data_IF_441369142482
#
_entry.id   IF_441369142482
#
_cell.length_a   1.000
_cell.length_b   1.000
_cell.length_c   1.000
_cell.angle_alpha   90.00
_cell.angle_beta   90.00
_cell.angle_gamma   90.00
#
_symmetry.space_group_name_H-M   'P 1'
#
loop_
_entity.id
_entity.type
_entity.pdbx_description
1 polymer ?
#
# COMPACT_ATOMS: atom_id res chain seq x y z
N UNK A 1 -22.90 -2.76 28.92
CA UNK A 1 -22.13 -1.68 29.18
C UNK A 1 -20.69 -2.02 28.06
N UNK A 2 -20.40 -1.24 27.22
CA UNK A 2 -19.27 -1.81 26.32
C UNK A 2 -18.08 -1.54 27.12
N UNK A 3 -17.58 -3.02 27.45
CA UNK A 3 -16.08 -2.30 27.54
C UNK A 3 -14.66 -1.81 26.87
N UNK A 4 -14.75 -0.61 27.18
CA UNK A 4 -13.70 1.13 26.19
C UNK A 4 -12.15 -0.16 26.08
N UNK A 5 -12.17 -0.23 25.74
CA UNK A 5 -10.17 -0.81 25.69
C UNK A 5 -9.15 0.69 25.84
N UNK A 6 -8.44 0.84 26.52
CA UNK A 6 -7.63 1.64 26.65
C UNK A 6 -6.27 1.31 26.00
N UNK A 7 -5.72 1.97 25.44
CA UNK A 7 -4.59 2.53 24.59
C UNK A 7 -3.05 1.78 25.86
N UNK A 8 -3.63 1.77 26.64
CA UNK A 8 -2.49 1.65 27.99
C UNK A 8 -2.30 0.12 27.94
N UNK A 9 -0.98 -0.40 28.31
CA UNK A 9 -0.31 -1.69 28.37
C UNK A 9 0.56 -1.64 29.52
N UNK A 10 0.21 -2.44 30.60
CA UNK A 10 0.90 -2.47 31.81
C UNK A 10 1.95 -3.84 31.81
N UNK A 11 3.31 -3.61 31.61
CA UNK A 11 4.62 -4.42 31.30
C UNK A 11 4.78 -5.11 33.04
N UNK A 12 5.21 -5.95 33.10
CA UNK A 12 6.31 -6.40 34.80
C UNK A 12 7.87 -6.08 34.00
N UNK A 13 8.49 -5.37 34.77
CA UNK A 13 9.68 -5.82 34.04
C UNK A 13 10.97 -6.56 34.90
N UNK A 14 10.10 -6.19 36.63
CA UNK A 14 11.32 -7.49 37.41
C UNK A 14 10.30 -8.32 38.24
N UNK A 15 10.94 -9.54 39.48
CA UNK A 15 10.13 -9.89 39.81
C UNK A 15 9.61 -11.15 39.61
N UNK A 16 8.67 -11.97 40.14
CA UNK A 16 7.87 -13.15 40.14
C UNK A 16 7.31 -13.56 38.62
N UNK A 17 6.84 -12.46 38.27
CA UNK A 17 5.90 -12.50 37.37
C UNK A 17 6.17 -10.99 36.35
N UNK A 18 7.75 -11.44 35.70
CA UNK A 18 8.91 -10.67 35.12
C UNK A 18 8.52 -11.01 33.50
N UNK A 19 8.41 -10.38 32.72
CA UNK A 19 7.80 -10.31 31.41
C UNK A 19 5.98 -9.98 31.74
N UNK A 20 5.29 -9.96 32.17
CA UNK A 20 3.79 -10.26 32.01
C UNK A 20 3.79 -9.12 31.38
N UNK A 21 2.77 -8.82 30.32
CA UNK A 21 1.67 -7.62 30.13
C UNK A 21 0.69 -7.83 30.36
N UNK A 22 0.05 -6.77 30.10
CA UNK A 22 -1.90 -6.22 30.76
C UNK A 22 -2.07 -5.11 30.05
N UNK A 23 -3.08 -5.14 28.66
CA UNK A 23 -3.84 -4.33 28.86
C UNK A 23 -4.82 -3.93 29.43
N UNK A 24 -4.75 -2.58 29.70
CA UNK A 24 -5.28 -1.63 31.00
C UNK A 24 -6.62 -1.71 30.43
N UNK A 25 -7.70 -1.42 31.07
CA UNK A 25 -9.08 -1.06 30.52
C UNK A 25 -9.47 0.23 30.98
N UNK A 26 -9.99 1.27 30.42
CA UNK A 26 -10.54 2.28 31.36
C UNK A 26 -11.61 1.96 32.22
N UNK A 27 -10.90 3.33 33.67
CA UNK A 27 -11.59 2.78 34.98
C UNK A 27 -10.62 2.27 36.03
N UNK A 28 -10.94 2.31 37.06
CA UNK A 28 -10.04 2.00 37.85
C UNK A 28 -9.47 0.74 38.13
N UNK A 29 -8.20 0.18 38.00
CA UNK A 29 -7.37 -1.27 38.04
C UNK A 29 -6.55 -1.18 39.50
N UNK A 30 -7.24 -1.75 40.40
CA UNK A 30 -6.51 -2.36 41.36
C UNK A 30 -5.08 -3.35 41.14
N UNK A 31 -3.90 -2.83 41.90
CA UNK A 31 -2.70 -3.93 41.82
C UNK A 31 -2.54 -4.84 43.13
N UNK A 32 -2.04 -5.69 43.24
CA UNK A 32 -1.83 -5.76 44.80
C UNK A 32 -1.61 -7.80 45.03
N UNK A 33 -1.60 -8.24 45.70
CA UNK A 33 -1.57 -9.79 46.19
C UNK A 33 -2.61 -10.41 46.16
N UNK A 34 -3.68 -10.27 46.88
CA UNK A 34 -4.66 -10.50 47.26
C UNK A 34 -5.40 -10.71 45.45
N UNK A 35 -6.21 -11.73 45.94
CA UNK A 35 -7.08 -12.31 44.43
C UNK A 35 -8.37 -11.12 44.22
N UNK A 36 -8.79 -10.19 45.61
CA UNK A 36 -9.61 -9.59 45.07
C UNK A 36 -9.27 -8.22 44.09
N UNK A 37 -7.60 -8.46 43.86
CA UNK A 37 -6.91 -7.07 42.93
C UNK A 37 -7.67 -7.66 41.86
N UNK A 38 -7.50 -6.83 40.72
CA UNK A 38 -7.71 -6.66 39.24
C UNK A 38 -6.14 -7.52 38.38
N UNK A 39 -5.38 -6.68 39.09
CA UNK A 39 -4.09 -7.48 38.54
C UNK A 39 -3.61 -8.24 39.51
N UNK A 40 -2.97 -9.28 40.07
CA UNK A 40 -2.58 -10.40 40.96
C UNK A 40 -1.10 -10.30 41.23
N UNK A 41 -0.41 -9.90 41.93
CA UNK A 41 0.91 -10.21 41.54
C UNK A 41 1.49 -11.28 42.98
N UNK A 42 2.52 -12.06 42.41
CA UNK A 42 2.31 -12.93 43.36
C UNK A 42 4.01 -13.05 44.11
N UNK A 43 4.18 -11.98 44.80
CA UNK A 43 5.51 -11.32 45.24
C UNK A 43 4.87 -11.22 47.03
N UNK A 44 5.73 -11.40 47.98
CA UNK A 44 5.97 -11.34 49.22
C UNK A 44 6.16 -9.31 49.49
N UNK A 45 6.53 -9.03 48.46
CA UNK A 45 7.43 -7.61 48.86
C UNK A 45 5.68 -6.82 48.58
N UNK A 46 4.64 -7.04 48.54
CA UNK A 46 3.59 -7.11 47.55
C UNK A 46 2.41 -7.02 48.61
N UNK A 47 1.71 -5.54 49.23
CA UNK A 47 0.43 -5.77 50.02
C UNK A 47 -0.69 -6.53 49.45
N UNK A 48 -2.03 -6.76 49.72
CA UNK A 48 -3.05 -7.40 49.50
C UNK A 48 -3.66 -6.31 48.70
N UNK A 49 -3.79 -5.06 48.55
CA UNK A 49 -3.95 -4.09 47.69
C UNK A 49 -2.98 -3.24 47.91
N UNK A 50 -1.61 -2.99 46.78
CA UNK A 50 -1.05 -2.29 47.04
C UNK A 50 -1.49 -0.40 46.03
N UNK A 51 -1.46 -0.70 44.92
CA UNK A 51 -1.45 0.48 44.02
C UNK A 51 -2.96 0.52 43.28
N UNK A 52 -3.28 1.39 43.24
CA UNK A 52 -4.88 1.78 42.22
C UNK A 52 -3.77 2.49 41.37
N UNK A 53 -4.57 1.94 40.38
CA UNK A 53 -4.71 3.30 39.02
C UNK A 53 -5.86 3.81 38.11
N UNK A 54 -6.37 4.64 38.00
CA UNK A 54 -7.31 4.98 37.26
C UNK A 54 -7.27 5.97 36.19
N UNK A 55 -7.71 4.74 34.82
CA UNK A 55 -7.30 4.68 33.18
C UNK A 55 -7.91 5.72 33.06
N UNK A 56 -7.51 6.99 32.60
CA UNK A 56 -8.70 7.66 31.28
C UNK A 56 -8.39 7.64 30.12
N UNK A 57 -8.85 8.41 29.24
CA UNK A 57 -8.62 8.31 27.76
C UNK A 57 -7.44 8.61 26.95
N UNK A 58 -6.96 9.18 28.28
CA UNK A 58 -5.60 10.05 27.62
C UNK A 58 -4.16 10.43 28.74
N UNK A 59 -4.73 9.80 30.14
CA UNK A 59 -4.30 10.08 31.42
C UNK A 59 -4.55 8.91 32.52
N UNK A 60 -3.37 8.55 33.36
CA UNK A 60 -3.24 7.68 34.25
C UNK A 60 -2.93 8.58 35.57
N UNK A 61 -3.85 8.07 36.46
CA UNK A 61 -3.85 8.69 38.09
C UNK A 61 -3.17 7.40 38.58
N UNK A 62 -2.77 7.44 39.38
CA UNK A 62 -1.62 6.40 40.49
C UNK A 62 -2.08 7.24 41.94
N UNK A 63 -2.95 5.95 42.83
CA UNK A 63 -2.63 6.19 43.86
C UNK A 63 -2.14 5.11 44.62
N UNK A 64 -1.02 5.15 45.50
CA UNK A 64 -0.86 4.39 46.58
C UNK A 64 -1.57 3.82 47.37
N UNK A 65 -2.18 2.54 47.95
CA UNK A 65 -2.79 1.94 48.96
C UNK A 65 -1.70 1.15 49.76
N UNK A 66 -0.45 1.44 49.52
CA UNK A 66 0.71 -0.33 50.44
C UNK A 66 1.70 1.06 50.10
N UNK A 67 2.85 1.07 51.55
CA UNK A 67 4.06 1.39 50.92
C UNK A 67 4.99 0.26 51.17
N UNK A 68 6.28 0.43 50.35
CA UNK A 68 6.58 1.80 49.66
C UNK A 68 6.37 1.28 48.11
N UNK A 69 5.53 3.38 47.25
CA UNK A 69 5.61 3.06 45.77
C UNK A 69 6.96 4.12 45.07
N UNK A 70 7.33 4.06 44.46
CA UNK A 70 8.65 4.76 43.88
C UNK A 70 7.89 4.51 42.33
N UNK A 71 8.14 6.03 42.09
CA UNK A 71 8.23 6.55 40.39
C UNK A 71 9.17 7.02 40.11
N UNK A 72 9.99 6.33 39.08
CA UNK A 72 11.00 6.54 38.67
C UNK A 72 12.71 6.73 39.67
N UNK A 73 12.54 6.34 40.57
CA UNK A 73 12.93 6.45 41.94
C UNK A 73 12.48 7.10 42.82
N UNK A 74 11.52 7.94 42.70
CA UNK A 74 10.45 9.19 43.75
C UNK A 74 9.84 8.68 44.15
N UNK A 75 10.01 8.78 45.95
CA UNK A 75 8.79 8.11 46.07
C UNK A 75 7.25 9.32 46.45
N UNK A 76 6.41 8.32 46.24
CA UNK A 76 4.84 8.72 46.26
C UNK A 76 3.96 8.23 47.37
N UNK A 77 4.29 7.33 48.22
CA UNK A 77 3.67 6.33 48.86
C UNK A 77 2.38 7.57 49.96
N UNK A 78 3.17 8.98 49.46
CA UNK A 78 1.93 9.49 51.07
C UNK A 78 1.06 10.51 49.55
N UNK A 79 0.75 10.18 48.62
CA UNK A 79 -0.08 11.36 47.85
C UNK A 79 -0.90 10.46 46.23
N UNK A 80 -1.74 10.48 45.85
CA UNK A 80 -2.07 10.55 44.31
C UNK A 80 -1.29 11.44 43.44
N UNK A 81 -0.85 11.02 42.37
CA UNK A 81 -0.01 11.52 41.25
C UNK A 81 -0.32 10.93 39.71
N UNK A 82 0.25 12.04 38.86
CA UNK A 82 -0.40 11.87 37.53
C UNK A 82 0.90 10.71 37.06
N UNK A 83 0.70 9.54 36.57
CA UNK A 83 1.77 8.46 35.83
C UNK A 83 1.71 8.96 34.44
N UNK A 84 2.92 9.32 34.18
CA UNK A 84 3.29 9.49 32.88
C UNK A 84 3.87 8.08 32.03
N UNK A 85 3.46 8.07 30.82
CA UNK A 85 3.90 6.46 30.19
C UNK A 85 5.16 6.39 30.30
N UNK A 86 5.93 5.20 30.17
CA UNK A 86 6.86 4.93 30.56
C UNK A 86 8.02 5.37 31.38
N UNK A 87 7.22 5.63 32.34
CA UNK A 87 7.71 5.91 33.82
C UNK A 87 7.41 4.90 34.71
N UNK A 88 9.15 4.46 35.14
CA UNK A 88 9.30 3.20 35.88
C UNK A 88 8.29 3.44 37.28
N UNK A 89 7.66 1.89 37.81
CA UNK A 89 6.88 2.06 39.16
C UNK A 89 7.54 0.77 39.62
N UNK A 90 8.17 1.03 41.40
CA UNK A 90 8.49 -0.15 41.96
C UNK A 90 7.30 -0.24 43.20
N UNK A 91 7.18 -1.46 43.28
CA UNK A 91 5.96 -1.73 44.13
C UNK A 91 7.46 -2.96 45.24
N UNK A 92 7.56 -2.46 45.96
CA UNK A 92 9.00 -2.88 47.17
C UNK A 92 9.64 -3.79 45.75
N UNK A 93 9.80 -5.12 45.59
CA UNK A 93 10.76 -5.94 44.70
C UNK A 93 10.07 -5.84 43.35
N UNK A 94 9.12 -5.52 43.03
CA UNK A 94 8.52 -5.62 41.38
C UNK A 94 8.36 -4.01 40.93
N UNK A 95 9.23 -4.34 39.82
CA UNK A 95 9.44 -2.87 39.08
C UNK A 95 8.37 -3.31 37.51
N UNK A 96 7.35 -1.93 37.24
CA UNK A 96 6.10 -2.03 36.27
C UNK A 96 6.31 -0.93 35.59
N UNK A 97 5.89 -0.85 33.84
CA UNK A 97 6.06 -0.07 33.24
C UNK A 97 4.49 0.12 32.58
N UNK A 98 4.06 1.44 32.69
CA UNK A 98 3.29 1.69 31.48
C UNK A 98 3.32 2.07 30.02
N UNK A 99 2.64 1.81 29.57
CA UNK A 99 3.66 1.79 27.84
C UNK A 99 1.67 2.96 26.96
N UNK A 100 2.22 3.39 26.09
CA UNK A 100 1.18 3.76 25.66
C UNK A 100 1.25 3.79 24.00
N UNK A 101 0.69 2.30 23.60
CA UNK A 101 0.51 1.90 22.25
C UNK A 101 0.31 3.22 21.25
N UNK A 102 -0.11 4.33 21.45
CA UNK A 102 -0.22 5.59 20.43
C UNK A 102 1.05 6.08 20.57
N UNK A 103 1.93 5.91 21.28
CA UNK A 103 3.11 6.60 21.59
C UNK A 103 4.28 5.17 20.93
N UNK A 104 5.36 5.88 20.22
CA UNK A 104 6.51 5.18 19.98
C UNK A 104 7.47 5.59 21.80
N UNK A 105 7.68 4.54 21.90
CA UNK A 105 8.85 4.15 23.03
C UNK A 105 9.90 5.10 22.83
N UNK A 106 10.58 6.12 23.95
CA UNK A 106 11.71 6.64 22.88
C UNK A 106 13.02 5.77 23.46
N UNK A 107 13.35 5.57 22.49
CA UNK A 107 14.86 4.65 22.28
C UNK A 107 15.84 5.28 23.09
N UNK A 108 16.35 5.05 23.60
CA UNK A 108 17.51 4.86 24.31
C UNK A 108 18.65 5.09 23.34
N UNK A 109 19.02 5.98 22.98
CA UNK A 109 20.12 6.54 22.60
C UNK A 109 20.50 5.62 21.50
N UNK A 110 20.47 5.71 20.32
CA UNK A 110 21.14 5.54 18.62
C UNK A 110 21.24 6.62 17.74
N UNK A 111 22.45 7.19 17.83
CA UNK A 111 22.89 8.96 17.49
C UNK A 111 23.14 8.09 16.18
N UNK A 112 22.50 7.95 15.00
CA UNK A 112 23.37 7.66 13.75
C UNK A 112 22.51 9.52 13.25
N UNK A 113 24.25 9.83 13.14
CA UNK A 113 23.94 11.06 11.38
C UNK A 113 25.35 10.96 11.32
N UNK A 114 26.11 9.94 9.94
CA UNK A 114 26.62 10.54 9.22
C UNK A 114 26.38 9.60 7.72
N UNK A 115 26.46 10.73 7.07
CA UNK A 115 26.19 10.78 5.27
C UNK A 115 24.94 11.88 4.80
N UNK A 116 25.10 12.41 3.81
CA UNK A 116 26.22 12.64 2.76
C UNK A 116 25.99 13.87 2.04
N UNK A 117 26.83 14.83 1.59
CA UNK A 117 26.71 15.42 0.36
C UNK A 117 25.81 15.81 -0.86
N UNK A 118 25.51 17.04 -0.87
CA UNK A 118 25.12 17.45 -2.48
C UNK A 118 25.83 18.87 -2.21
N UNK A 119 26.99 18.76 -2.94
CA UNK A 119 27.21 19.77 -3.66
C UNK A 119 27.08 20.94 -4.40
N UNK A 120 27.18 22.47 -3.48
CA UNK A 120 27.15 23.53 -4.39
C UNK A 120 27.93 24.04 -5.23
N UNK A 121 27.89 24.37 -6.22
CA UNK A 121 28.79 25.17 -7.57
C UNK A 121 29.49 26.32 -6.53
N UNK A 122 30.82 26.26 -7.03
CA UNK A 122 31.56 27.45 -7.32
C UNK A 122 32.82 27.46 -8.15
N UNK A 123 32.52 27.89 -9.40
CA UNK A 123 34.23 28.03 -9.76
C UNK A 123 33.90 29.65 -10.11
N UNK A 124 35.46 30.05 -9.50
CA UNK A 124 36.04 31.40 -9.94
C UNK A 124 37.10 31.25 -10.64
N UNK A 125 37.41 31.93 -11.71
CA UNK A 125 38.86 32.33 -12.21
C UNK A 125 37.92 32.58 -13.50
N UNK A 126 38.09 34.52 -13.24
CA UNK A 126 39.17 35.20 -13.39
C UNK A 126 39.50 35.52 -14.23
N UNK A 127 39.75 36.09 -15.70
CA UNK A 127 40.53 36.96 -15.78
C UNK A 127 39.59 38.54 -17.27
N UNK A 128 40.88 39.51 -16.63
CA UNK A 128 40.69 40.52 -17.60
C UNK A 128 39.73 41.72 -17.91
N UNK A 129 39.82 42.51 -17.04
CA UNK A 129 39.21 43.83 -17.52
C UNK A 129 40.14 44.32 -18.88
N UNK A 130 39.70 45.60 -19.42
CA UNK A 130 39.63 46.58 -19.40
C UNK A 130 38.83 47.54 -20.76
N UNK A 131 38.29 49.19 -20.30
CA UNK A 131 38.03 50.22 -21.40
C UNK A 131 39.14 50.00 -22.20
N UNK A 132 38.63 50.33 -23.89
CA UNK A 132 37.38 51.60 -24.15
C UNK A 132 38.72 52.90 -24.73
N UNK A 133 38.02 53.32 -25.81
CA UNK A 133 38.72 54.41 -26.53
C UNK A 133 39.51 54.91 -27.36
N UNK A 134 39.87 55.52 -28.64
CA UNK A 134 39.99 56.49 -29.20
C UNK A 134 40.44 55.86 -30.93
N UNK A 135 40.05 56.46 -32.04
CA UNK A 135 39.17 58.22 -32.24
C UNK A 135 39.86 58.64 -33.50
N UNK A 136 39.52 58.66 -35.04
CA UNK A 136 40.15 59.22 -35.95
C UNK A 136 39.14 59.33 -36.99
N UNK A 137 38.34 61.01 -36.83
CA UNK A 137 38.17 61.12 -38.71
C UNK A 137 38.30 61.36 -39.54
N UNK A 138 36.89 61.35 -40.15
CA UNK A 138 36.48 60.92 -42.22
C UNK A 138 37.10 61.86 -42.47
N UNK A 139 37.49 61.65 -43.93
CA UNK A 139 37.70 62.30 -45.38
C UNK A 139 36.83 62.15 -46.50
N UNK A 140 36.56 63.19 -46.81
CA UNK A 140 35.90 63.59 -47.86
C UNK A 140 36.20 63.39 -49.26
N UNK A 141 35.17 62.56 -49.84
CA UNK A 141 35.66 62.14 -51.70
C UNK A 141 34.41 62.19 -52.04
N UNK A 142 34.52 63.61 -53.18
CA UNK A 142 34.10 63.94 -54.45
C UNK A 142 33.47 62.80 -55.35
N UNK A 143 32.37 62.84 -55.69
CA UNK A 143 31.42 62.01 -56.72
C UNK A 143 31.89 62.59 -58.30
N UNK A 144 32.05 61.41 -58.90
CA UNK A 144 32.10 61.14 -60.19
C UNK A 144 31.27 60.96 -61.18
N UNK A 145 31.48 61.83 -62.66
CA UNK A 145 30.02 61.58 -63.25
C UNK A 145 29.76 59.88 -64.16
N UNK A 146 29.39 59.11 -63.29
CA UNK A 146 29.20 57.31 -63.45
C UNK A 146 27.86 57.25 -63.25
N UNK A 147 26.82 57.70 -62.15
CA UNK A 147 26.20 57.62 -61.43
C UNK A 147 24.65 57.53 -62.31
N UNK A 148 24.86 57.55 -63.53
CA UNK A 148 23.26 57.88 -63.95
C UNK A 148 23.25 56.59 -64.71
N UNK A 149 24.67 55.54 -65.25
CA UNK A 149 24.56 54.55 -66.00
C UNK A 149 23.87 53.27 -65.05
N UNK A 150 24.23 53.52 -63.34
CA UNK A 150 23.48 52.55 -62.15
C UNK A 150 22.78 52.63 -61.94
N UNK A 151 21.58 53.57 -61.70
CA UNK A 151 20.40 53.87 -61.79
C UNK A 151 19.60 53.72 -63.00
N UNK A 152 20.10 53.58 -64.24
CA UNK A 152 19.40 52.99 -65.45
C UNK A 152 19.39 52.09 -65.54
N UNK A 153 20.30 50.77 -64.64
CA UNK A 153 20.28 49.44 -64.88
C UNK A 153 19.20 49.13 -63.83
N UNK A 154 19.43 49.66 -62.51
CA UNK A 154 18.76 49.26 -61.41
C UNK A 154 17.13 49.32 -62.13
N UNK A 155 16.86 50.39 -62.52
CA UNK A 155 15.16 50.72 -62.68
C UNK A 155 14.68 49.57 -63.74
N UNK A 156 15.60 49.45 -64.91
CA UNK A 156 14.98 48.32 -65.57
C UNK A 156 15.64 46.59 -64.97
N UNK A 157 16.16 46.96 -64.18
CA UNK A 157 15.67 45.09 -63.62
C UNK A 157 14.95 45.13 -62.89
N UNK A 158 14.13 46.44 -62.18
CA UNK A 158 12.59 46.77 -61.10
C UNK A 158 11.64 46.62 -62.38
N UNK A 159 11.97 47.12 -63.58
CA UNK A 159 10.90 47.63 -64.50
C UNK A 159 10.66 45.73 -65.29
N UNK A 160 11.70 45.11 -65.49
CA UNK A 160 11.82 43.95 -66.36
C UNK A 160 11.45 42.65 -64.57
N UNK A 161 11.62 43.20 -63.20
CA UNK A 161 10.90 42.11 -62.51
C UNK A 161 10.20 42.53 -62.05
N UNK A 162 9.29 43.72 -62.52
CA UNK A 162 7.97 43.75 -62.61
C UNK A 162 6.94 42.68 -63.50
N UNK A 163 7.36 42.88 -64.75
CA UNK A 163 7.32 42.29 -65.96
C UNK A 163 7.15 40.73 -65.81
N UNK A 164 7.50 40.05 -65.11
CA UNK A 164 8.18 38.77 -64.88
C UNK A 164 7.60 38.10 -64.01
N UNK A 165 6.67 38.85 -62.74
CA UNK A 165 6.17 38.12 -61.92
C UNK A 165 4.96 37.60 -62.10
N UNK A 166 4.33 37.64 -63.31
CA UNK A 166 3.28 36.63 -63.35
C UNK A 166 3.64 35.19 -63.66
N UNK A 167 4.76 35.15 -64.22
CA UNK A 167 5.21 33.85 -64.81
C UNK A 167 6.28 33.08 -63.68
N UNK A 168 7.17 33.97 -62.79
CA UNK A 168 7.64 33.00 -61.56
C UNK A 168 7.07 32.45 -60.54
N UNK A 169 5.65 32.55 -60.81
CA UNK A 169 4.80 31.45 -59.63
C UNK A 169 4.93 29.67 -60.27
N UNK A 170 5.61 29.83 -61.55
CA UNK A 170 5.29 27.77 -62.02
C UNK A 170 6.88 27.95 -61.87
N UNK A 171 7.58 28.53 -61.41
CA UNK A 171 9.40 28.16 -61.30
C UNK A 171 9.30 28.15 -59.83
N UNK A 172 8.47 28.54 -58.60
CA UNK A 172 8.73 28.61 -57.47
C UNK A 172 8.32 27.34 -56.79
N UNK A 173 7.63 26.80 -57.53
CA UNK A 173 6.91 25.36 -57.30
C UNK A 173 7.86 24.31 -57.67
N UNK A 174 8.62 24.67 -58.78
CA UNK A 174 9.92 23.28 -59.42
C UNK A 174 11.10 23.85 -58.70
N UNK A 175 11.38 24.72 -57.85
CA UNK A 175 12.96 25.13 -57.60
C UNK A 175 12.86 24.42 -55.36
N UNK A 176 11.33 24.44 -55.19
CA UNK A 176 11.58 23.78 -53.72
C UNK A 176 11.95 24.78 -52.54
N UNK A 177 11.91 26.19 -53.32
CA UNK A 177 12.39 27.27 -52.03
C UNK A 177 11.03 27.68 -50.76
N UNK A 178 9.95 26.85 -50.70
CA UNK A 178 9.57 26.66 -49.56
C UNK A 178 9.65 25.75 -49.12
N UNK A 179 10.12 25.78 -47.60
CA UNK A 179 10.39 24.02 -47.40
C UNK A 179 8.79 24.11 -47.39
N UNK A 180 9.10 22.50 -47.39
CA UNK A 180 7.53 21.62 -48.08
C UNK A 180 6.96 21.70 -46.67
N UNK A 181 5.34 21.43 -46.85
CA UNK A 181 5.11 21.35 -45.25
C UNK A 181 5.24 19.97 -44.93
N UNK A 182 6.26 18.68 -45.81
CA UNK A 182 7.06 18.17 -44.80
C UNK A 182 8.10 18.77 -43.98
N UNK A 183 9.08 19.85 -44.55
CA UNK A 183 10.33 19.98 -43.73
C UNK A 183 9.89 20.80 -42.73
N UNK A 184 8.52 21.92 -42.73
CA UNK A 184 7.95 22.43 -41.85
C UNK A 184 7.62 21.34 -40.51
N UNK A 185 6.94 20.33 -40.76
CA UNK A 185 6.32 19.45 -40.05
C UNK A 185 7.46 18.80 -39.40
N UNK A 186 8.60 18.27 -40.58
CA UNK A 186 9.55 17.43 -39.16
C UNK A 186 10.29 18.42 -38.20
N UNK A 187 10.64 19.55 -38.59
CA UNK A 187 10.84 20.61 -37.83
C UNK A 187 10.37 21.16 -36.73
N UNK A 188 9.07 20.60 -36.82
CA UNK A 188 8.11 21.05 -35.52
C UNK A 188 8.00 19.59 -34.94
N UNK A 189 7.83 18.35 -35.46
CA UNK A 189 7.74 17.45 -34.67
C UNK A 189 9.46 17.26 -34.07
N UNK A 190 10.25 17.54 -34.48
CA UNK A 190 11.74 17.29 -33.53
C UNK A 190 11.78 19.01 -32.71
N UNK A 191 11.16 19.71 -32.54
CA UNK A 191 11.24 20.80 -31.31
C UNK A 191 9.97 20.61 -30.56
N UNK A 192 9.32 19.79 -30.62
CA UNK A 192 8.05 18.95 -29.52
C UNK A 192 8.63 17.88 -28.99
N UNK A 193 9.75 17.62 -29.32
CA UNK A 193 10.45 16.62 -28.26
C UNK A 193 9.29 15.08 -27.96
N UNK A 194 8.36 14.99 -28.72
CA UNK A 194 7.25 14.02 -28.93
C UNK A 194 7.70 12.67 -29.47
N UNK A 195 9.07 11.89 -28.57
CA UNK A 195 9.04 10.62 -29.61
C UNK A 195 7.89 9.86 -29.37
N UNK A 196 7.41 9.36 -30.42
CA UNK A 196 6.37 8.22 -31.40
C UNK A 196 5.35 9.12 -32.46
N UNK A 197 5.42 10.10 -32.75
CA UNK A 197 4.94 10.14 -33.92
C UNK A 197 5.47 9.48 -35.05
N UNK A 198 4.79 8.84 -36.25
CA UNK A 198 5.46 8.49 -37.26
C UNK A 198 4.54 9.15 -38.45
N UNK A 199 4.68 9.71 -39.69
CA UNK A 199 4.17 10.65 -40.77
C UNK A 199 4.45 9.20 -41.64
N UNK A 200 3.54 8.59 -41.98
CA UNK A 200 3.11 7.95 -43.63
C UNK A 200 2.42 8.64 -44.70
N UNK A 201 3.46 8.94 -45.32
CA UNK A 201 2.30 9.50 -46.90
C UNK A 201 2.23 8.19 -47.90
N UNK A 202 1.28 8.55 -48.22
CA UNK A 202 0.48 7.10 -48.99
C UNK A 202 0.39 7.77 -50.79
N UNK A 203 0.88 7.02 -51.33
CA UNK A 203 0.81 6.78 -52.80
C UNK A 203 -0.13 7.43 -53.49
N UNK A 204 -1.30 7.65 -52.97
CA UNK A 204 -2.06 8.75 -53.55
C UNK A 204 -1.61 10.20 -53.10
N UNK A 205 -0.72 10.89 -52.14
CA UNK A 205 -0.50 12.11 -52.02
C UNK A 205 -0.68 12.71 -50.83
N UNK A 206 -2.38 11.68 -49.96
CA UNK A 206 -2.86 12.00 -48.79
C UNK A 206 -1.56 11.62 -47.44
N UNK A 207 -1.30 12.44 -46.81
CA UNK A 207 -0.12 12.44 -45.60
C UNK A 207 -1.19 11.52 -44.15
N UNK A 208 -1.01 10.76 -43.69
CA UNK A 208 -1.37 10.24 -42.06
C UNK A 208 -0.07 10.49 -41.34
N UNK A 209 -0.73 10.99 -39.97
CA UNK A 209 0.17 11.59 -38.85
C UNK A 209 -0.17 10.85 -37.79
N UNK A 210 0.65 9.49 -37.61
CA UNK A 210 -0.08 8.62 -36.45
C UNK A 210 0.94 8.68 -35.41
N UNK A 211 0.60 8.44 -33.95
CA UNK A 211 1.54 8.08 -33.07
C UNK A 211 0.84 8.29 -31.41
N UNK A 212 1.41 8.07 -30.84
CA UNK A 212 1.08 7.94 -29.33
C UNK A 212 1.63 9.27 -28.42
N UNK A 213 0.40 10.16 -27.92
CA UNK A 213 1.12 11.10 -27.28
C UNK A 213 0.16 10.32 -25.17
N UNK A 214 1.12 11.44 -24.29
CA UNK A 214 1.14 10.76 -22.67
C UNK A 214 -0.21 11.15 -22.34
N UNK A 215 -1.17 12.84 -22.56
CA UNK A 215 -2.54 12.97 -22.17
C UNK A 215 -3.31 13.50 -23.33
N UNK A 216 -4.57 13.29 -22.98
CA UNK A 216 -5.78 13.89 -24.02
C UNK A 216 -5.23 15.58 -24.06
N UNK A 217 -5.10 16.17 -22.94
CA UNK A 217 -4.74 17.74 -23.43
C UNK A 217 -3.50 17.85 -24.77
N UNK A 218 -2.42 16.90 -24.28
CA UNK A 218 -1.26 17.33 -25.31
C UNK A 218 -1.67 16.77 -26.42
N UNK A 219 -2.47 15.65 -26.65
CA UNK A 219 -3.14 16.02 -28.22
C UNK A 219 -4.13 16.66 -28.60
N UNK A 220 -4.87 17.34 -27.99
CA UNK A 220 -5.54 18.48 -28.56
C UNK A 220 -5.08 19.77 -29.03
N UNK A 221 -3.99 20.19 -27.91
CA UNK A 221 -3.24 21.10 -28.39
C UNK A 221 -2.03 20.80 -29.65
N UNK A 222 -1.54 19.27 -29.85
CA UNK A 222 -0.70 18.64 -31.10
C UNK A 222 -2.02 19.08 -32.38
N UNK A 223 -2.72 18.68 -32.18
CA UNK A 223 -3.98 18.92 -33.04
C UNK A 223 -4.25 20.48 -33.56
N UNK A 224 -4.00 20.86 -32.75
CA UNK A 224 -4.65 22.57 -32.75
C UNK A 224 -2.97 23.05 -33.36
N UNK A 225 -2.26 22.68 -33.46
CA UNK A 225 -0.50 23.30 -33.87
C UNK A 225 -0.54 22.57 -35.12
N UNK A 226 -0.78 21.49 -35.52
CA UNK A 226 -0.94 21.09 -36.84
C UNK A 226 -1.52 21.93 -37.51
N UNK A 227 -3.16 21.93 -37.00
CA UNK A 227 -4.20 22.52 -38.11
C UNK A 227 -3.85 24.01 -38.24
N UNK A 228 -3.13 24.83 -37.33
CA UNK A 228 -2.48 25.79 -37.47
C UNK A 228 -1.66 26.28 -38.69
N UNK A 229 -0.51 24.86 -38.87
CA UNK A 229 0.51 25.11 -39.26
C UNK A 229 -0.05 24.59 -40.87
N UNK A 230 -1.03 24.49 -41.06
CA UNK A 230 -1.89 24.17 -42.90
C UNK A 230 -1.54 22.86 -43.02
N UNK A 231 -1.01 21.82 -41.94
CA UNK A 231 -0.82 20.28 -42.73
C UNK A 231 -2.41 20.18 -42.84
N UNK A 232 -2.48 19.46 -44.24
CA UNK A 232 -4.13 19.08 -44.76
C UNK A 232 -3.33 17.53 -44.61
N UNK A 233 -3.40 16.89 -43.32
CA UNK A 233 -2.97 15.49 -42.91
C UNK A 233 -4.09 14.71 -42.23
N UNK A 234 -4.27 13.18 -42.18
CA UNK A 234 -5.41 12.85 -41.54
C UNK A 234 -4.81 12.41 -40.35
N UNK A 235 -4.99 12.51 -39.06
CA UNK A 235 -4.48 12.75 -37.64
C UNK A 235 -5.03 11.36 -36.73
N UNK A 236 -4.15 10.34 -37.01
CA UNK A 236 -4.51 8.95 -35.96
C UNK A 236 -3.39 9.20 -34.60
N UNK A 237 -3.69 9.97 -33.91
CA UNK A 237 -3.31 10.76 -32.49
C UNK A 237 -4.07 9.94 -31.75
N UNK A 238 -3.20 9.33 -30.70
CA UNK A 238 -4.01 8.23 -29.97
C UNK A 238 -3.25 8.46 -28.20
N UNK A 239 -4.29 9.01 -27.44
CA UNK A 239 -3.86 9.57 -26.09
C UNK A 239 -3.56 8.42 -25.37
N UNK A 240 -2.46 8.15 -24.31
CA UNK A 240 -2.24 7.28 -23.34
C UNK A 240 -3.25 6.93 -22.02
N UNK A 241 -3.41 8.34 -21.56
CA UNK A 241 -4.13 8.46 -20.52
C UNK A 241 -5.42 7.51 -21.57
N UNK A 242 -6.18 8.29 -22.20
CA UNK A 242 -7.71 7.85 -22.60
C UNK A 242 -7.61 6.55 -23.15
N UNK A 243 -6.40 5.87 -23.51
CA UNK A 243 -6.20 4.42 -23.83
C UNK A 243 -6.46 3.90 -22.70
N UNK A 244 -5.50 4.38 -21.25
CA UNK A 244 -6.17 2.97 -20.18
C UNK A 244 -7.34 3.49 -19.24
N UNK A 245 -7.86 4.41 -19.62
CA UNK A 245 -9.49 4.66 -18.98
C UNK A 245 -9.97 4.43 -19.90
N UNK A 246 -10.51 3.95 -21.09
CA UNK A 246 -11.17 3.15 -22.03
C UNK A 246 -11.10 2.01 -21.68
N UNK A 247 -10.03 0.87 -21.77
CA UNK A 247 -9.71 -0.28 -21.57
C UNK A 247 -10.37 -0.69 -19.91
N UNK A 248 -10.29 0.21 -18.94
CA UNK A 248 -10.56 0.02 -17.75
C UNK A 248 -11.89 0.27 -17.70
N UNK A 249 -12.38 1.24 -18.51
CA UNK A 249 -14.18 0.92 -18.68
C UNK A 249 -14.71 -0.23 -18.87
N UNK A 250 -14.13 -0.66 -20.02
CA UNK A 250 -14.40 -2.07 -20.31
C UNK A 250 -14.54 -3.42 -19.11
N UNK A 251 -13.12 -3.16 -19.21
CA UNK A 251 -13.12 -4.07 -17.62
C UNK A 251 -14.36 -3.95 -16.37
N UNK A 252 -14.36 -2.61 -15.88
CA UNK A 252 -15.56 -2.71 -14.98
C UNK A 252 -16.72 -2.94 -15.73
N UNK A 253 -17.24 -2.58 -16.62
CA UNK A 253 -18.43 -2.66 -17.62
C UNK A 253 -18.88 -4.57 -17.36
N UNK A 254 -17.57 -5.82 -17.82
CA UNK A 254 -17.45 -6.96 -17.82
C UNK A 254 -17.21 -7.38 -16.07
N UNK A 255 -17.63 -6.23 -14.91
CA UNK A 255 -17.29 -6.49 -13.36
C UNK A 255 -15.70 -7.13 -13.23
N UNK A 256 -14.76 -7.40 -14.30
CA UNK A 256 -13.26 -7.50 -13.81
C UNK A 256 -12.34 -6.33 -13.19
N UNK A 257 -12.78 -5.88 -11.97
CA UNK A 257 -12.35 -4.88 -11.31
C UNK A 257 -10.52 -5.43 -10.81
N UNK A 258 -10.29 -6.56 -10.71
CA UNK A 258 -9.01 -7.00 -10.24
C UNK A 258 -8.25 -6.87 -10.83
N UNK A 259 -8.04 -6.42 -12.01
CA UNK A 259 -7.14 -6.17 -12.96
C UNK A 259 -7.11 -4.43 -13.67
N UNK A 260 -5.62 -3.96 -14.16
CA UNK A 260 -5.36 -3.04 -13.81
C UNK A 260 -4.57 -2.75 -15.33
N UNK A 261 -4.20 -1.92 -15.99
CA UNK A 261 -3.70 -1.94 -16.85
C UNK A 261 -2.47 -0.68 -16.65
N UNK A 262 -1.27 -0.79 -17.13
CA UNK A 262 -0.10 0.02 -17.31
C UNK A 262 0.37 0.02 -18.68
N UNK A 263 1.03 0.94 -18.94
CA UNK A 263 1.30 1.39 -20.34
C UNK A 263 2.76 1.15 -21.00
N UNK A 264 3.65 0.13 -21.43
CA UNK A 264 5.33 0.52 -21.72
C UNK A 264 5.35 -0.65 -22.90
N UNK A 265 5.95 -0.61 -23.66
CA UNK A 265 5.80 0.68 -24.56
C UNK A 265 4.48 1.64 -25.15
N UNK A 266 4.81 2.51 -26.06
CA UNK A 266 3.70 3.30 -26.11
C UNK A 266 2.85 2.48 -27.02
N UNK A 267 1.60 2.20 -27.28
CA UNK A 267 0.25 1.32 -27.79
C UNK A 267 0.51 0.19 -27.51
N UNK A 268 1.46 -0.72 -26.43
CA UNK A 268 1.08 -1.95 -25.82
C UNK A 268 0.48 -2.03 -24.19
N UNK A 269 -0.54 -2.17 -24.17
CA UNK A 269 -0.88 -2.37 -22.36
C UNK A 269 -0.59 -3.46 -21.51
N UNK A 270 0.13 -3.28 -20.74
CA UNK A 270 0.49 -4.77 -19.86
C UNK A 270 -0.79 -4.52 -18.58
N UNK A 271 -1.65 -5.60 -18.50
CA UNK A 271 -2.37 -6.06 -17.54
C UNK A 271 -1.48 -6.96 -16.55
N UNK A 272 -1.97 -6.77 -15.32
CA UNK A 272 -1.56 -6.93 -14.12
C UNK A 272 -2.85 -7.14 -12.98
N UNK A 273 -3.17 -8.22 -12.45
CA UNK A 273 -3.69 -8.08 -11.50
C UNK A 273 -4.94 -9.86 -11.50
N UNK A 274 -5.47 -9.75 -10.89
CA UNK A 274 -6.44 -11.26 -10.90
C UNK A 274 -7.56 -11.15 -11.66
N UNK A 275 -8.03 -12.26 -12.90
CA UNK A 275 -9.47 -12.20 -13.35
C UNK A 275 -10.49 -13.13 -12.86
N UNK A 276 -11.31 -12.82 -13.28
CA UNK A 276 -12.31 -14.15 -12.56
C UNK A 276 -12.60 -15.32 -13.48
N UNK A 277 -11.73 -15.51 -14.49
CA UNK A 277 -11.79 -16.37 -14.74
C UNK A 277 -10.93 -16.42 -16.50
N UNK A 278 -10.60 -17.40 -16.85
CA UNK A 278 -9.63 -17.54 -18.39
C UNK A 278 -10.27 -16.93 -19.58
N UNK A 279 -12.04 -17.40 -19.41
CA UNK A 279 -12.31 -17.36 -20.42
C UNK A 279 -13.11 -15.54 -20.50
N UNK A 280 -13.59 -14.73 -19.28
CA UNK A 280 -13.93 -13.52 -19.42
C UNK A 280 -12.66 -12.90 -19.88
N UNK A 281 -11.79 -13.06 -19.07
CA UNK A 281 -10.34 -12.31 -19.54
C UNK A 281 -10.17 -12.61 -20.60
N UNK A 282 -10.20 -13.16 -22.05
CA UNK A 282 -9.89 -13.60 -23.29
C UNK A 282 -10.80 -12.62 -23.95
N UNK A 283 -12.29 -12.80 -23.43
CA UNK A 283 -13.39 -11.95 -23.68
C UNK A 283 -12.82 -10.54 -23.69
N UNK A 284 -12.61 -10.04 -22.77
CA UNK A 284 -12.23 -8.69 -22.84
C UNK A 284 -11.25 -8.00 -23.40
N UNK A 285 -9.85 -8.83 -23.40
CA UNK A 285 -8.63 -8.77 -24.33
C UNK A 285 -9.36 -8.43 -25.55
N UNK A 286 -10.11 -9.56 -26.46
CA UNK A 286 -10.54 -8.82 -27.58
C UNK A 286 -10.85 -7.79 -27.66
N UNK A 287 -12.29 -7.74 -26.69
CA UNK A 287 -13.17 -6.47 -26.56
C UNK A 287 -12.29 -4.81 -26.51
N UNK A 288 -11.22 -4.77 -25.68
CA UNK A 288 -10.35 -4.20 -25.52
C UNK A 288 -9.43 -3.64 -26.92
N UNK A 289 -9.00 -4.60 -27.98
CA UNK A 289 -8.09 -4.92 -28.72
C UNK A 289 -9.48 -4.38 -29.94
N UNK A 290 -10.69 -4.65 -30.18
CA UNK A 290 -10.82 -4.06 -31.26
C UNK A 290 -11.59 -2.84 -30.92
N UNK A 291 -12.23 -2.53 -29.65
CA UNK A 291 -13.04 -1.34 -29.01
C UNK A 291 -12.09 -0.23 -28.82
N UNK A 292 -10.58 -0.52 -28.39
CA UNK A 292 -10.07 1.05 -27.79
C UNK A 292 -9.22 1.27 -28.90
N UNK A 293 -9.37 2.12 -29.55
CA UNK A 293 -8.53 2.52 -30.60
C UNK A 293 -7.31 2.71 -29.96
N UNK A 294 -5.92 2.51 -30.89
CA UNK A 294 -4.54 2.46 -30.56
C UNK A 294 -4.17 2.00 -30.01
N UNK A 295 -4.59 0.48 -29.23
CA UNK A 295 -3.89 -0.59 -28.63
C UNK A 295 -3.52 -1.80 -30.03
N UNK A 296 -2.51 -2.07 -29.90
CA UNK A 296 -1.90 -2.86 -30.39
C UNK A 296 -1.65 -4.02 -29.93
N UNK A 297 -1.59 -3.85 -28.78
CA UNK A 297 -0.80 -5.67 -27.90
C UNK A 297 -1.09 -5.18 -26.87
N UNK A 298 -1.87 -6.12 -25.98
CA UNK A 298 -1.72 -6.57 -24.70
C UNK A 298 -1.25 -7.73 -24.24
N UNK A 299 -0.48 -7.47 -23.45
CA UNK A 299 0.66 -8.02 -22.51
C UNK A 299 -0.14 -8.61 -21.11
N UNK A 300 -0.26 -9.87 -21.05
CA UNK A 300 -0.73 -10.64 -19.79
C UNK A 300 -0.13 -12.03 -19.23
N UNK A 301 0.98 -11.26 -19.16
CA UNK A 301 1.49 -12.13 -18.50
C UNK A 301 1.95 -11.92 -16.87
N UNK A 302 1.01 -10.48 -16.31
CA UNK A 302 0.79 -10.38 -14.67
C UNK A 302 -0.51 -10.28 -14.54
N UNK A 303 -1.47 -11.39 -15.72
CA UNK A 303 -2.87 -11.40 -15.28
C UNK A 303 -2.53 -12.86 -14.70
N UNK A 304 -3.28 -13.27 -13.66
CA UNK A 304 -3.63 -14.61 -13.34
C UNK A 304 -5.16 -14.74 -12.54
N UNK A 305 -5.79 -15.89 -13.01
CA UNK A 305 -7.18 -16.52 -12.74
C UNK A 305 -7.61 -16.39 -11.22
N UNK A 306 -8.91 -16.32 -10.69
CA UNK A 306 -8.93 -16.29 -8.99
C UNK A 306 -8.80 -17.87 -8.74
N UNK A 307 -9.06 -18.85 -9.61
CA UNK A 307 -8.80 -20.35 -9.42
C UNK A 307 -7.32 -20.62 -9.06
N UNK A 308 -6.32 -19.52 -9.92
CA UNK A 308 -4.41 -19.99 -9.66
C UNK A 308 -4.19 -19.54 -8.16
N UNK A 309 -4.65 -18.04 -8.17
CA UNK A 309 -4.62 -17.71 -6.97
C UNK A 309 -4.92 -18.20 -5.62
N UNK A 310 -6.30 -18.73 -5.66
CA UNK A 310 -6.66 -19.57 -4.23
C UNK A 310 -5.82 -21.09 -4.20
N UNK A 311 -5.63 -21.90 -5.77
CA UNK A 311 -4.54 -22.76 -5.46
C UNK A 311 -3.50 -21.88 -4.68
N UNK A 312 -2.35 -21.28 -5.04
CA UNK A 312 -1.33 -20.38 -4.58
C UNK A 312 -1.56 -20.63 -2.82
N UNK A 313 -2.67 -19.58 -3.10
CA UNK A 313 -2.78 -19.47 -1.04
C UNK A 313 -2.91 -20.94 -0.72
N UNK A 314 -3.85 -21.93 -0.86
CA UNK A 314 -4.24 -23.03 -0.68
C UNK A 314 -2.63 -23.94 -0.28
N UNK A 315 -1.65 -23.69 -1.16
CA UNK A 315 -0.36 -24.58 -1.16
C UNK A 315 0.67 -23.97 -0.48
N UNK A 316 0.80 -22.35 -0.43
CA UNK A 316 1.02 -21.43 0.97
C UNK A 316 1.04 -22.18 2.12
N UNK A 317 -0.36 -22.01 2.41
CA UNK A 317 -0.98 -22.66 3.77
C UNK A 317 -0.43 -23.97 4.54
N UNK A 318 -0.76 -24.77 3.23
CA UNK A 318 -0.18 -26.34 3.25
C UNK A 318 1.75 -26.18 3.70
N UNK A 319 2.36 -25.60 3.11
CA UNK A 319 3.44 -25.99 3.23
C UNK A 319 4.06 -25.05 5.05
N UNK A 320 3.31 -24.26 4.91
CA UNK A 320 3.36 -23.31 6.54
C UNK A 320 2.72 -24.36 7.51
N UNK A 321 2.39 -25.37 7.26
CA UNK A 321 1.48 -26.89 8.21
C UNK A 321 0.36 -26.55 8.91
N UNK A 322 -0.44 -25.59 8.45
CA UNK A 322 -1.41 -25.65 8.86
C UNK A 322 -2.49 -26.66 6.99
N UNK A 323 -2.82 -27.51 8.20
CA UNK A 323 -3.19 -28.79 7.48
C UNK A 323 -4.84 -29.22 7.21
N UNK A 324 -5.22 -29.49 5.63
CA UNK A 324 -6.05 -30.13 4.84
C UNK A 324 -7.44 -30.06 5.38
N UNK A 325 -7.95 -29.12 6.44
CA UNK A 325 -9.45 -28.82 7.24
C UNK A 325 -9.78 -27.68 6.66
N UNK A 326 -9.23 -26.67 6.19
CA UNK A 326 -9.46 -25.20 6.04
C UNK A 326 -10.06 -25.52 4.20
N UNK A 327 -11.42 -25.86 3.90
CA UNK A 327 -12.48 -25.11 2.65
C UNK A 327 -12.25 -23.75 2.25
N UNK A 328 -10.98 -23.93 1.48
CA UNK A 328 -11.03 -22.69 0.74
C UNK A 328 -11.99 -22.67 -0.82
N UNK A 329 -12.69 -21.42 -0.13
CA UNK A 329 -13.68 -21.67 -1.56
C UNK A 329 -13.89 -19.96 -2.68
N UNK A 330 -14.25 -19.69 -3.54
CA UNK A 330 -14.14 -18.41 -4.09
C UNK A 330 -15.66 -18.32 -3.62
N UNK A 331 -15.82 -16.30 -3.47
CA UNK A 331 -17.36 -15.73 -3.56
C UNK A 331 -17.26 -14.92 -3.36
N UNK A 332 -17.88 -14.03 -4.31
CA UNK A 332 -17.92 -12.56 -4.67
C UNK A 332 -16.82 -12.01 -5.14
N UNK A 333 -15.60 -12.74 -5.83
CA UNK A 333 -14.54 -12.27 -6.04
C UNK A 333 -13.59 -11.78 -5.27
N UNK A 334 -13.98 -13.06 -3.92
CA UNK A 334 -13.09 -13.39 -2.73
C UNK A 334 -12.76 -14.75 -2.39
N UNK A 335 -11.05 -14.80 -2.00
CA UNK A 335 -11.12 -16.00 -0.88
C UNK A 335 -11.64 -16.26 -0.18
N UNK A 336 -12.62 -17.11 0.38
CA UNK A 336 -13.00 -16.94 1.44
C UNK A 336 -12.16 -18.66 2.53
N UNK A 337 -11.89 -18.49 3.41
CA UNK A 337 -11.28 -19.54 4.25
C UNK A 337 -12.23 -20.02 5.16
N UNK A 338 -12.88 -20.89 5.30
CA UNK A 338 -13.55 -21.88 6.65
C UNK A 338 -13.08 -22.77 6.76
N UNK A 339 -13.33 -22.49 7.87
CA UNK A 339 -12.74 -24.36 9.22
C UNK A 339 -12.82 -23.89 10.52
N UNK A 340 -13.06 -25.54 11.28
CA UNK A 340 -13.10 -24.95 12.73
C UNK A 340 -11.18 -25.26 13.23
N UNK A 341 -10.70 -24.51 13.59
CA UNK A 341 -9.45 -24.39 14.02
C UNK A 341 -9.24 -23.89 16.09
N UNK A 342 -8.08 -23.84 16.74
CA UNK A 342 -7.67 -23.82 17.52
C UNK A 342 -7.79 -22.12 17.95
N UNK A 343 -7.67 -21.38 19.04
CA UNK A 343 -7.13 -20.25 19.29
C UNK A 343 -5.74 -19.50 18.15
N UNK A 344 -4.61 -20.62 18.68
CA UNK A 344 -3.56 -20.80 18.21
C UNK A 344 -3.28 -20.75 16.53
N UNK A 345 -4.01 -21.68 15.90
CA UNK A 345 -4.80 -22.00 14.89
C UNK A 345 -4.79 -20.87 13.91
N UNK A 346 -6.02 -20.12 14.75
CA UNK A 346 -6.50 -18.85 14.05
C UNK A 346 -5.42 -17.78 14.15
N UNK A 347 -4.99 -17.41 14.58
CA UNK A 347 -3.42 -16.85 14.89
C UNK A 347 -2.60 -17.06 14.06
N UNK A 348 -1.93 -18.11 13.82
CA UNK A 348 -1.13 -18.74 12.87
C UNK A 348 -1.39 -18.49 11.32
N UNK A 349 -2.75 -18.57 11.16
CA UNK A 349 -3.40 -18.34 9.91
C UNK A 349 -3.60 -17.28 9.50
N UNK A 350 -3.87 -16.29 10.20
CA UNK A 350 -3.73 -14.48 10.21
C UNK A 350 -2.75 -14.07 9.80
N UNK A 351 -1.18 -14.78 10.41
CA UNK A 351 0.52 -14.39 10.17
C UNK A 351 0.62 -14.66 8.65
N UNK A 352 0.13 -16.29 8.42
CA UNK A 352 0.36 -16.72 7.10
C UNK A 352 -0.49 -16.07 6.20
N UNK A 353 -1.61 -15.74 6.25
CA UNK A 353 -2.69 -15.15 5.31
C UNK A 353 -1.88 -13.55 5.08
N UNK A 354 -1.35 -12.48 6.60
CA UNK A 354 -0.43 -11.53 6.10
C UNK A 354 0.63 -11.61 4.92
N UNK A 355 1.44 -12.50 5.22
CA UNK A 355 2.30 -12.63 4.98
C UNK A 355 2.60 -13.10 3.10
N UNK A 356 0.99 -13.64 2.70
CA UNK A 356 0.68 -14.06 1.56
C UNK A 356 0.42 -13.01 1.00
N UNK A 357 -0.33 -12.17 1.48
CA UNK A 357 -0.60 -10.89 0.93
C UNK A 357 1.04 -9.42 0.74
N UNK A 358 1.28 -9.86 1.33
CA UNK A 358 2.62 -9.00 1.59
C UNK A 358 3.69 -9.25 0.33
N UNK A 359 4.03 -11.01 0.31
CA UNK A 359 4.36 -11.42 -1.12
C UNK A 359 3.83 -11.99 -2.39
N UNK A 360 2.92 -12.43 -2.43
CA UNK A 360 1.81 -12.02 -4.07
C UNK A 360 0.55 -11.49 -3.82
N UNK A 361 0.02 -10.16 -2.80
CA UNK A 361 -0.67 -9.27 -3.14
C UNK A 361 -0.65 -8.12 -3.51
N UNK A 362 -1.25 -7.31 -4.60
CA UNK A 362 -1.28 -6.14 -4.72
C UNK A 362 -2.55 -5.91 -4.74
N UNK A 363 -2.47 -4.07 -4.62
CA UNK A 363 -4.03 -3.33 -4.47
C UNK A 363 -5.42 -3.43 -5.25
N UNK A 364 -4.99 -4.41 -6.30
CA UNK A 364 -6.12 -5.27 -7.38
C UNK A 364 -6.28 -6.64 -7.24
N UNK A 365 -5.73 -7.33 -6.00
CA UNK A 365 -5.51 -8.69 -5.64
C UNK A 365 -7.48 -8.88 -4.94
N UNK A 366 -7.76 -9.89 -4.58
CA UNK A 366 -8.94 -10.23 -4.22
C UNK A 366 -8.21 -10.78 -2.41
N UNK A 367 -9.35 -10.04 -1.72
CA UNK A 367 -8.98 -10.33 -0.65
C UNK A 367 -9.26 -11.77 0.32
N UNK A 368 -8.31 -11.67 1.10
CA UNK A 368 -8.88 -12.84 1.22
C UNK A 368 -9.34 -13.19 3.17
N UNK A 369 -10.86 -13.61 3.16
CA UNK A 369 -11.43 -13.31 4.00
C UNK A 369 -11.28 -14.76 5.15
N UNK A 370 -11.20 -14.61 6.05
CA UNK A 370 -11.38 -15.73 7.07
C UNK A 370 -12.32 -15.73 8.24
N UNK A 371 -12.85 -17.13 7.80
CA UNK A 371 -14.09 -17.28 8.15
C UNK A 371 -14.58 -18.21 9.20
N UNK A 372 -13.33 -18.74 9.97
CA UNK A 372 -12.69 -19.67 11.02
C UNK A 372 -13.47 -19.50 12.56
N UNK A 373 -13.59 -20.71 12.68
CA UNK A 373 -14.25 -20.55 13.87
C UNK A 373 -13.60 -21.08 14.82
N UNK A 374 -13.40 -20.68 16.12
CA UNK A 374 -12.85 -21.43 17.54
C UNK A 374 -13.56 -22.97 17.58
N UNK A 375 -12.64 -23.60 17.58
CA UNK A 375 -13.53 -25.20 18.00
C UNK A 375 -13.69 -25.53 19.59
N UNK A 376 -13.08 -23.99 20.92
CA UNK A 376 -13.53 -23.56 21.96
C UNK A 376 -15.02 -23.48 21.98
N UNK A 377 -15.04 -22.42 21.14
CA UNK A 377 -16.80 -22.12 21.34
C UNK A 377 -17.81 -22.54 21.39
N UNK A 378 -17.43 -24.04 20.13
CA UNK A 378 -18.77 -24.69 20.01
C UNK A 378 -18.64 -25.99 20.93
N UNK A 379 -17.87 -25.59 22.26
CA UNK A 379 -18.06 -26.28 23.23
C UNK A 379 -18.71 -26.15 24.47
N UNK A 380 -20.08 -26.63 24.33
CA UNK A 380 -20.90 -26.02 25.43
C UNK A 380 -21.32 -27.38 26.87
N UNK A 381 -19.97 -26.86 27.56
CA UNK A 381 -19.42 -27.67 28.58
C UNK A 381 -19.59 -26.26 29.92
N UNK A 382 -20.76 -26.96 30.89
CA UNK A 382 -20.03 -26.09 32.55
C UNK A 382 -20.12 -27.27 33.15
N UNK A 383 -18.99 -27.09 33.95
CA UNK A 383 -17.86 -27.43 34.75
C UNK A 383 -18.57 -26.88 36.18
N UNK A 384 -19.04 -28.23 36.92
CA UNK A 384 -19.41 -27.69 38.26
C UNK A 384 -18.59 -27.95 39.19
N UNK A 385 -17.94 -29.43 39.18
CA UNK A 385 -17.06 -30.12 39.99
C UNK A 385 -16.10 -30.47 39.22
N UNK A 386 -14.61 -30.97 39.68
CA UNK A 386 -14.03 -31.78 39.05
C UNK A 386 -13.11 -32.59 40.06
N UNK A 387 -12.92 -34.07 39.84
CA UNK A 387 -12.12 -34.48 41.09
C UNK A 387 -10.74 -35.25 40.50
N UNK A 388 -9.74 -35.36 40.87
CA UNK A 388 -8.50 -35.45 40.30
C UNK A 388 -8.01 -36.91 41.19
N UNK A 389 -8.77 -37.35 41.68
CA UNK A 389 -8.60 -38.69 42.73
C UNK A 389 -7.86 -40.04 41.69
N UNK A 390 -7.65 -40.88 42.56
CA UNK A 390 -7.58 -42.25 41.46
C UNK A 390 -7.99 -42.38 40.47
N UNK A 391 -9.32 -42.30 40.02
CA UNK A 391 -10.32 -42.50 39.15
C UNK A 391 -10.60 -40.70 39.43
N UNK A 392 -10.38 -40.00 37.65
CA UNK A 392 -10.43 -38.77 37.97
C UNK A 392 -11.61 -38.80 37.13
N UNK A 393 -12.72 -37.46 37.28
CA UNK A 393 -14.06 -37.56 36.83
C UNK A 393 -14.48 -35.76 37.30
N UNK A 394 -15.40 -35.20 35.94
CA UNK A 394 -15.61 -33.94 36.33
C UNK A 394 -17.28 -34.66 36.23
N UNK A 395 -18.09 -33.55 36.57
CA UNK A 395 -19.63 -33.22 37.26
C UNK A 395 -19.72 -31.72 36.40
N UNK A 396 -20.81 -32.04 35.42
CA UNK A 396 -21.09 -30.91 34.56
C UNK A 396 -22.44 -29.96 35.25
N UNK A 397 -22.62 -28.59 35.53
CA UNK A 397 -23.87 -28.25 35.68
C UNK A 397 -25.07 -28.49 35.67
N UNK A 398 -25.53 -29.42 35.09
CA UNK A 398 -26.43 -30.46 34.80
C UNK A 398 -26.86 -32.05 35.89
N UNK A 399 -25.23 -32.36 36.27
CA UNK A 399 -25.35 -32.95 37.45
C UNK A 399 -24.67 -34.59 36.81
N UNK A 400 -24.58 -34.42 35.12
CA UNK A 400 -23.74 -35.57 34.42
C UNK A 400 -22.43 -35.68 35.13
N UNK A 401 -22.19 -36.90 35.59
CA UNK A 401 -20.41 -37.10 35.72
C UNK A 401 -19.89 -37.64 34.39
N UNK A 402 -19.06 -37.16 34.47
CA UNK A 402 -18.03 -37.77 32.90
C UNK A 402 -16.49 -38.40 33.64
N UNK A 403 -16.34 -39.34 32.83
CA UNK A 403 -14.47 -39.98 33.51
C UNK A 403 -13.88 -39.68 31.99
N UNK A 404 -12.62 -39.44 32.37
CA UNK A 404 -11.68 -39.84 30.75
C UNK A 404 -12.16 -41.36 29.54
N UNK A 405 -12.26 -40.83 28.99
CA UNK A 405 -12.86 -41.65 27.66
C UNK A 405 -14.55 -41.22 27.49
N UNK A 406 -15.36 -40.31 28.24
CA UNK A 406 -16.60 -40.31 28.07
C UNK A 406 -17.08 -39.18 26.51
N UNK A 407 -17.94 -39.68 26.07
CA UNK A 407 -18.66 -38.70 25.09
C UNK A 407 -19.23 -37.34 26.02
N UNK A 408 -19.02 -36.47 25.40
CA UNK A 408 -19.36 -34.89 25.90
C UNK A 408 -20.50 -34.40 24.97
N UNK A 409 -20.64 -34.47 23.65
CA UNK A 409 -21.27 -33.90 22.53
C UNK A 409 -20.81 -34.34 21.48
N UNK A 410 -21.79 -34.42 20.27
CA UNK A 410 -21.58 -34.92 19.19
C UNK A 410 -20.22 -35.25 18.46
N UNK A 411 -19.43 -34.66 19.38
CA UNK A 411 -17.85 -34.72 18.74
C UNK A 411 -16.75 -34.55 19.30
N UNK A 412 -17.09 -34.55 20.63
CA UNK A 412 -16.31 -34.13 22.12
C UNK A 412 -16.37 -35.17 23.02
N UNK A 413 -14.98 -35.42 23.01
CA UNK A 413 -14.54 -36.91 24.50
C UNK A 413 -13.63 -36.33 25.48
N UNK A 414 -13.88 -36.52 26.36
CA UNK A 414 -12.98 -36.13 27.46
C UNK A 414 -11.88 -37.52 27.65
N UNK A 415 -10.81 -36.44 27.11
CA UNK A 415 -9.11 -37.40 26.91
C UNK A 415 -8.67 -37.63 28.31
N UNK A 416 -8.22 -36.57 29.15
CA UNK A 416 -7.89 -36.46 29.80
C UNK A 416 -8.11 -35.42 31.65
N UNK A 417 -8.58 -35.62 32.33
CA UNK A 417 -8.71 -34.90 33.55
C UNK A 417 -7.66 -34.69 34.31
N UNK A 418 -7.21 -33.18 34.32
CA UNK A 418 -5.66 -32.90 35.10
C UNK A 418 -6.30 -31.60 36.43
N UNK A 419 -5.54 -30.93 37.23
CA UNK A 419 -6.09 -30.45 38.13
C UNK A 419 -6.31 -28.98 37.88
N UNK A 420 -5.68 -28.52 36.59
CA UNK A 420 -6.05 -26.85 36.23
C UNK A 420 -7.13 -27.16 35.04
N UNK A 421 -7.18 -28.20 34.22
CA UNK A 421 -7.81 -27.94 32.95
C UNK A 421 -8.27 -29.78 32.57
N UNK A 422 -9.61 -29.62 31.86
CA UNK A 422 -9.52 -31.11 31.15
C UNK A 422 -9.26 -31.13 29.23
N UNK A 423 -8.17 -32.16 29.48
CA UNK A 423 -8.42 -32.19 27.63
C UNK A 423 -9.91 -32.65 27.43
N UNK A 424 -10.12 -31.82 26.29
CA UNK A 424 -10.99 -32.50 24.97
C UNK A 424 -10.98 -32.81 23.84
N UNK A 425 -10.65 -34.20 23.25
CA UNK A 425 -10.37 -34.65 22.01
C UNK A 425 -11.32 -34.59 20.88
N UNK A 426 -11.38 -34.02 19.97
CA UNK A 426 -12.18 -33.92 18.95
C UNK A 426 -11.40 -34.06 17.52
N UNK A 427 -11.77 -35.21 16.64
CA UNK A 427 -11.26 -35.47 15.06
C UNK A 427 -9.66 -35.51 15.47
N UNK A 428 -9.52 -36.14 16.36
CA UNK A 428 -7.41 -36.16 16.83
C UNK A 428 -7.20 -35.15 17.01
N UNK A 429 -7.48 -33.87 17.44
CA UNK A 429 -7.40 -32.66 18.17
C UNK A 429 -7.63 -32.66 19.68
N UNK A 430 -6.29 -32.54 20.34
CA UNK A 430 -6.05 -31.82 22.02
C UNK A 430 -6.49 -30.69 21.89
N UNK A 431 -7.77 -30.04 22.91
CA UNK A 431 -8.09 -28.72 23.66
C UNK A 431 -8.24 -28.86 25.30
N UNK A 432 -7.03 -27.79 25.48
CA UNK A 432 -7.02 -27.93 26.47
C UNK A 432 -8.56 -26.78 27.10
N UNK A 433 -9.08 -27.49 28.13
CA UNK A 433 -10.36 -26.55 28.76
C UNK A 433 -10.12 -25.97 30.21
N UNK A 434 -9.88 -24.99 30.44
CA UNK A 434 -9.53 -25.05 32.00
C UNK A 434 -10.84 -24.28 32.93
N UNK A 435 -10.71 -24.85 33.51
CA UNK A 435 -11.90 -24.99 34.63
C UNK A 435 -11.81 -24.42 36.05
N UNK A 436 -12.59 -23.12 36.56
CA UNK A 436 -11.92 -22.51 37.76
C UNK A 436 -11.46 -21.01 37.12
N UNK A 437 -11.44 -20.75 35.93
CA UNK A 437 -11.09 -19.54 35.45
C UNK A 437 -12.53 -18.99 35.00
N UNK A 438 -13.19 -18.06 35.84
CA UNK A 438 -14.48 -17.16 35.45
C UNK A 438 -13.70 -16.07 34.01
N UNK A 439 -14.45 -16.86 32.97
CA UNK A 439 -13.89 -15.74 31.99
C UNK A 439 -15.50 -14.85 31.98
N UNK A 440 -15.00 -13.80 32.45
CA UNK A 440 -16.20 -12.72 32.27
C UNK A 440 -16.56 -12.24 33.89
N UNK A 441 -16.25 -11.81 34.75
CA UNK A 441 -17.04 -10.65 35.29
C UNK A 441 -16.06 -9.23 35.05
#
# INVERSE_FOLDING_TARGET
>A
MAVQHSPFILKVLSGANAGASVRLKQGTVVIGRSMASDIILHDESIADRHLELQIGADEIQLLPLATPVFVDGVDVSNRSSKLEPYKRVNLGAVELVVLDTRRVAPLAGATEQAKQSSNQNTHSQANSTVSAADGVVPSKKKWNDKTYLAIGLTLLLLGNLWYFLPNLKQLTNKLGLRPSAEQQAESMLSGLGETGLQRVVNADGSSVISGYVPTTSKRNELIWTLRRAGINANLNIYSQEEMLENAQMILRSMGETGIAFTQNPPGNLQAKGVARSTDVWQQAKQTILSDVGGVKQIDDAGVQTIDSYMTLFAQFVEKKGLISRLQITKDSGNVIVKGDLTQNEIEQLKRIRNEFIETYGAANYPSIVLNVVDMKSKIKLAIRSVSVGKIPYLVSKDGKKYMEGSKLSDNYFVKSIKPDHVVLSTQGMDIPFYYGIEEGK
#
